data_IF_511377490334
#
_entry.id   IF_511377490334
#
_cell.length_a   1.000
_cell.length_b   1.000
_cell.length_c   1.000
_cell.angle_alpha   90.00
_cell.angle_beta   90.00
_cell.angle_gamma   90.00
#
_symmetry.space_group_name_H-M   'P 1'
#
loop_
_entity.id
_entity.type
_entity.pdbx_description
1 polymer ?
#
# COMPACT_ATOMS: atom_id res chain seq x y z
N UNK A 1 -14.53 -24.30 -7.18
CA UNK A 1 -15.10 -24.94 -6.40
C UNK A 1 -16.96 -24.62 -6.55
N UNK A 2 -17.85 -24.18 -7.32
CA UNK A 2 -18.71 -23.58 -7.78
C UNK A 2 -19.92 -25.01 -8.53
N UNK A 3 -19.57 -26.20 -8.90
CA UNK A 3 -19.84 -27.16 -9.15
C UNK A 3 -20.63 -28.01 -8.13
N UNK A 4 -20.38 -28.49 -6.84
CA UNK A 4 -20.25 -28.92 -6.04
C UNK A 4 -20.97 -28.13 -4.72
N UNK A 5 -21.98 -27.66 -4.78
CA UNK A 5 -23.41 -27.21 -3.97
C UNK A 5 -23.21 -27.61 -2.28
N UNK A 6 -22.75 -28.68 -2.20
CA UNK A 6 -22.94 -29.38 -0.76
C UNK A 6 -21.64 -28.22 -0.20
N UNK A 7 -20.60 -28.70 -0.59
CA UNK A 7 -18.54 -27.69 0.03
C UNK A 7 -19.53 -25.90 0.71
N UNK A 8 -19.99 -25.10 -0.86
CA UNK A 8 -20.98 -24.07 -0.58
C UNK A 8 -21.85 -24.10 0.66
N UNK A 9 -22.62 -25.21 1.12
CA UNK A 9 -23.44 -25.13 2.06
C UNK A 9 -22.75 -25.17 3.45
N UNK A 10 -21.79 -25.61 3.92
CA UNK A 10 -20.39 -26.10 4.39
C UNK A 10 -20.19 -24.70 5.06
N UNK A 11 -19.49 -23.53 3.80
CA UNK A 11 -19.00 -22.37 4.63
C UNK A 11 -20.36 -21.36 4.94
N UNK A 12 -21.46 -21.73 3.98
CA UNK A 12 -22.64 -21.07 4.23
C UNK A 12 -23.47 -21.34 5.69
N UNK A 13 -22.90 -22.69 6.24
CA UNK A 13 -23.12 -23.01 7.54
C UNK A 13 -22.50 -22.13 9.10
N UNK A 14 -21.36 -21.89 8.45
CA UNK A 14 -20.21 -21.05 9.63
C UNK A 14 -20.97 -20.16 10.50
N UNK A 15 -21.03 -20.37 11.68
CA UNK A 15 -21.25 -18.79 12.42
C UNK A 15 -20.47 -17.96 12.47
N UNK A 16 -21.19 -16.36 12.26
CA UNK A 16 -20.39 -14.90 11.93
C UNK A 16 -19.06 -15.02 12.26
N UNK A 17 -18.93 -15.45 13.90
CA UNK A 17 -17.73 -15.59 14.36
C UNK A 17 -16.27 -16.50 13.88
N UNK A 18 -16.82 -17.53 13.41
CA UNK A 18 -15.47 -18.08 12.60
C UNK A 18 -15.22 -17.23 11.25
N UNK A 19 -16.18 -16.93 10.65
CA UNK A 19 -15.97 -16.24 9.28
C UNK A 19 -15.26 -14.65 9.62
N UNK A 20 -15.62 -14.06 10.94
CA UNK A 20 -14.92 -13.21 11.05
C UNK A 20 -13.51 -13.06 11.48
N UNK A 21 -13.69 -14.30 12.97
CA UNK A 21 -12.05 -14.38 13.12
C UNK A 21 -10.81 -14.78 11.77
N UNK A 22 -11.81 -15.55 10.86
CA UNK A 22 -10.47 -16.02 9.59
C UNK A 22 -10.28 -14.73 8.63
N UNK A 23 -11.65 -13.78 8.74
CA UNK A 23 -11.39 -12.19 8.37
C UNK A 23 -10.51 -11.71 8.51
N UNK A 24 -10.45 -11.56 10.22
CA UNK A 24 -8.87 -10.35 10.59
C UNK A 24 -7.92 -11.13 10.50
N UNK A 25 -7.77 -12.50 10.37
CA UNK A 25 -6.79 -12.71 10.66
C UNK A 25 -5.48 -12.85 9.28
N UNK A 26 -6.60 -13.28 8.25
CA UNK A 26 -6.01 -12.52 7.01
C UNK A 26 -5.87 -11.23 6.57
N UNK A 27 -6.65 -10.54 6.98
CA UNK A 27 -5.90 -8.78 7.16
C UNK A 27 -4.62 -8.31 8.02
N UNK A 28 -4.93 -9.03 9.11
CA UNK A 28 -3.64 -8.77 9.83
C UNK A 28 -2.16 -10.08 9.04
N UNK A 29 -2.43 -10.30 8.49
CA UNK A 29 -1.27 -11.24 7.85
C UNK A 29 -0.81 -10.28 6.54
N UNK A 30 -1.66 -9.55 5.72
CA UNK A 30 -1.24 -8.64 4.98
C UNK A 30 -0.66 -7.21 5.26
N UNK A 31 -1.65 -6.64 6.83
CA UNK A 31 -0.70 -5.98 7.27
C UNK A 31 0.56 -6.15 7.27
N UNK A 32 0.71 -7.47 8.28
CA UNK A 32 2.49 -7.71 8.68
C UNK A 32 3.30 -7.76 7.81
N UNK A 33 2.79 -8.45 5.95
CA UNK A 33 3.51 -8.67 4.57
C UNK A 33 3.48 -7.07 4.26
N UNK A 34 2.95 -5.75 4.39
CA UNK A 34 3.12 -4.61 4.32
C UNK A 34 4.19 -4.68 5.34
N UNK A 35 4.32 -4.74 6.26
CA UNK A 35 5.04 -3.84 7.12
C UNK A 35 6.57 -4.66 7.18
N UNK A 36 6.45 -5.54 6.65
CA UNK A 36 8.01 -6.42 6.30
C UNK A 36 8.18 -5.54 5.10
N UNK A 37 7.60 -5.27 3.78
CA UNK A 37 8.13 -4.96 2.69
C UNK A 37 8.53 -3.61 2.86
N UNK A 38 8.08 -2.89 3.37
CA UNK A 38 8.89 -1.30 4.25
C UNK A 38 9.90 -1.61 4.89
N UNK A 39 10.29 -2.84 5.86
CA UNK A 39 11.50 -3.10 6.52
C UNK A 39 12.66 -2.95 5.34
N UNK A 40 11.88 -3.27 4.10
CA UNK A 40 13.23 -3.54 3.19
C UNK A 40 14.05 -2.24 2.21
N UNK A 41 13.11 -1.06 3.15
CA UNK A 41 13.56 0.39 2.57
C UNK A 41 14.58 0.66 3.32
N UNK A 42 15.43 1.52 3.28
CA UNK A 42 16.71 2.25 3.78
C UNK A 42 15.72 3.81 4.49
N UNK A 43 15.64 3.47 6.05
CA UNK A 43 14.70 5.02 6.44
C UNK A 43 15.43 6.20 6.57
N UNK A 44 15.92 6.49 5.28
CA UNK A 44 16.39 8.17 5.09
C UNK A 44 15.30 9.03 6.10
N UNK A 45 15.73 10.39 5.36
CA UNK A 45 14.88 11.41 5.84
C UNK A 45 13.38 11.35 5.23
N UNK A 46 14.22 11.72 3.69
CA UNK A 46 13.33 11.56 2.56
C UNK A 46 12.19 10.49 2.34
N UNK A 47 12.64 9.13 2.54
CA UNK A 47 11.60 7.70 2.48
C UNK A 47 11.09 8.06 3.27
N UNK A 48 11.13 8.61 5.01
CA UNK A 48 9.84 8.71 5.98
C UNK A 48 9.20 9.96 5.44
N UNK A 49 9.40 11.14 4.94
CA UNK A 49 9.19 11.98 4.37
C UNK A 49 7.60 11.61 3.89
N UNK A 50 7.51 10.76 2.39
CA UNK A 50 6.98 10.33 1.61
C UNK A 50 6.25 9.58 2.26
N UNK A 51 7.15 8.44 2.78
CA UNK A 51 5.83 7.26 3.30
C UNK A 51 4.95 7.95 4.31
N UNK A 52 5.03 8.92 5.77
CA UNK A 52 3.89 9.38 6.43
C UNK A 52 2.88 10.66 5.73
N UNK A 53 3.75 11.41 4.36
CA UNK A 53 2.39 11.96 3.64
C UNK A 53 1.87 11.24 3.24
N UNK A 54 2.26 10.20 2.27
CA UNK A 54 1.20 9.40 1.74
C UNK A 54 0.83 8.09 2.20
N UNK A 55 0.84 7.48 3.24
CA UNK A 55 0.17 7.37 4.16
C UNK A 55 -0.86 8.56 4.82
N UNK A 56 -0.48 9.35 5.38
CA UNK A 56 -1.22 10.49 6.43
C UNK A 56 -2.52 10.81 5.23
N UNK A 57 -2.61 11.49 4.29
CA UNK A 57 -3.68 11.20 3.02
C UNK A 57 -4.24 10.00 2.80
N UNK A 58 -3.92 9.30 2.43
CA UNK A 58 -4.27 7.44 2.11
C UNK A 58 -5.15 7.11 3.30
N UNK A 59 -5.17 7.87 4.45
CA UNK A 59 -6.42 7.09 5.70
C UNK A 59 -8.01 8.61 5.70
N UNK A 60 -7.54 9.39 4.83
CA UNK A 60 -8.92 10.36 4.68
C UNK A 60 -9.73 10.15 5.17
N UNK A 61 -10.02 9.12 4.06
CA UNK A 61 -11.59 8.33 3.84
C UNK A 61 -11.62 7.80 5.23
N UNK A 62 -11.04 7.06 6.17
CA UNK A 62 -11.28 6.69 7.18
C UNK A 62 -12.15 7.97 8.53
N UNK A 63 -11.48 8.70 8.31
CA UNK A 63 -11.69 9.80 9.17
C UNK A 63 -13.08 10.83 8.33
N UNK A 64 -13.12 11.07 7.05
CA UNK A 64 -14.38 11.72 6.47
C UNK A 64 -15.31 10.85 5.54
N UNK A 65 -15.58 9.78 5.38
CA UNK A 65 -16.27 8.76 4.36
C UNK A 65 -17.21 9.90 3.24
N UNK A 66 -16.85 11.11 3.33
CA UNK A 66 -18.50 12.17 2.60
C UNK A 66 -17.23 12.93 1.59
N UNK A 67 -15.89 13.36 1.96
CA UNK A 67 -14.91 14.22 1.31
C UNK A 67 -14.70 14.27 -0.10
N UNK A 68 -14.36 12.85 -0.57
CA UNK A 68 -14.98 12.50 -2.34
C UNK A 68 -15.88 12.78 -2.73
N UNK A 69 -17.02 12.68 -2.51
CA UNK A 69 -18.12 12.74 -3.07
C UNK A 69 -18.79 14.01 -3.12
N UNK A 70 -17.88 15.15 -3.81
CA UNK A 70 -18.65 16.16 -4.30
C UNK A 70 -17.32 16.72 -5.37
N UNK A 71 -15.89 15.88 -5.57
CA UNK A 71 -15.37 16.53 -6.58
C UNK A 71 -16.00 16.39 -8.24
N UNK A 72 -16.64 14.81 -8.63
CA UNK A 72 -17.46 14.80 -9.35
C UNK A 72 -18.50 14.78 -9.39
N UNK A 73 -19.88 15.47 -8.81
CA UNK A 73 -21.22 15.27 -8.76
C UNK A 73 -21.45 15.65 -10.14
N UNK A 74 -21.97 14.76 -10.93
CA UNK A 74 -23.24 15.27 -11.93
C UNK A 74 -24.53 14.78 -12.07
N UNK A 75 -25.35 16.04 -12.07
CA UNK A 75 -26.65 15.72 -11.87
C UNK A 75 -27.57 15.32 -13.19
N UNK A 76 -27.02 15.46 -14.11
CA UNK A 76 -28.00 15.25 -15.86
C UNK A 76 -28.46 14.01 -16.18
N UNK A 77 -29.53 13.76 -17.02
CA UNK A 77 -29.80 12.72 -17.49
C UNK A 77 -28.68 11.55 -18.11
N UNK A 78 -27.51 11.97 -18.28
CA UNK A 78 -26.85 10.78 -19.40
C UNK A 78 -26.65 10.13 -18.96
N UNK A 79 -26.99 8.81 -18.93
CA UNK A 79 -26.08 7.25 -18.17
C UNK A 79 -25.22 6.78 -18.05
N UNK A 80 -24.30 7.45 -19.53
CA UNK A 80 -22.93 7.11 -19.88
C UNK A 80 -22.26 7.67 -19.11
N UNK A 81 -22.59 9.44 -18.78
CA UNK A 81 -21.45 10.23 -17.59
C UNK A 81 -21.56 9.58 -16.48
N UNK A 82 -22.62 9.65 -16.37
CA UNK A 82 -23.17 8.94 -14.71
C UNK A 82 -22.33 7.25 -13.91
N UNK A 83 -22.09 6.62 -14.96
CA UNK A 83 -21.29 5.50 -15.23
C UNK A 83 -19.81 5.53 -15.06
N UNK A 84 -19.46 6.81 -15.85
CA UNK A 84 -17.92 6.85 -15.65
C UNK A 84 -17.43 7.63 -14.46
N UNK A 85 -18.59 8.52 -14.19
CA UNK A 85 -18.11 9.51 -12.54
C UNK A 85 -18.42 8.66 -11.80
N UNK A 86 -19.19 7.63 -11.45
CA UNK A 86 -19.65 6.73 -10.68
C UNK A 86 -18.07 5.73 -10.50
N UNK A 87 -17.40 5.72 -11.73
CA UNK A 87 -16.36 5.06 -11.73
C UNK A 87 -15.11 5.74 -11.33
N UNK A 88 -14.90 6.67 -12.02
CA UNK A 88 -13.98 7.20 -11.30
C UNK A 88 -13.99 8.01 -9.80
N UNK A 89 -15.40 8.12 -9.43
CA UNK A 89 -15.50 8.48 -8.26
C UNK A 89 -14.78 7.27 -7.25
N UNK A 90 -15.36 6.13 -7.75
CA UNK A 90 -14.80 4.72 -6.73
C UNK A 90 -13.12 4.55 -6.82
N UNK A 91 -13.00 5.28 -7.69
CA UNK A 91 -11.21 5.72 -7.67
C UNK A 91 -10.48 6.33 -7.29
N UNK A 92 -10.75 7.12 -7.03
CA UNK A 92 -10.81 8.77 -6.19
C UNK A 92 -11.30 8.22 -4.47
N UNK A 93 -12.30 7.44 -4.00
CA UNK A 93 -12.51 6.81 -2.82
C UNK A 93 -12.04 6.01 -2.52
N UNK A 94 -11.53 5.19 -3.09
CA UNK A 94 -10.61 4.13 -3.14
C UNK A 94 -9.43 4.63 -2.02
N UNK A 95 -8.99 4.48 -0.47
CA UNK A 95 -7.53 5.08 -0.48
C UNK A 95 -6.53 4.57 -0.26
N UNK A 96 -6.37 3.35 -0.64
CA UNK A 96 -5.25 3.38 -1.55
C UNK A 96 -4.10 3.00 -2.33
N UNK A 97 -5.30 3.93 -3.64
CA UNK A 97 -4.93 5.07 -4.77
C UNK A 97 -4.76 5.80 -4.26
N UNK A 98 -5.13 6.88 -3.68
CA UNK A 98 -4.85 8.59 -3.13
C UNK A 98 -3.27 8.50 -2.38
N UNK A 99 -3.54 6.94 -1.63
CA UNK A 99 -2.13 7.16 -1.12
C UNK A 99 -0.39 6.72 -1.72
N UNK A 100 -1.08 6.09 -3.37
CA UNK A 100 0.23 5.48 -4.12
C UNK A 100 0.42 6.31 -5.10
N UNK A 101 -0.65 7.30 -5.63
CA UNK A 101 -0.35 8.85 -6.53
C UNK A 101 0.24 9.55 -5.98
N UNK A 102 0.38 10.38 -4.51
CA UNK A 102 0.85 10.93 -3.50
C UNK A 102 2.34 10.20 -3.20
N UNK A 103 2.63 9.03 -3.05
CA UNK A 103 3.67 8.19 -2.82
C UNK A 103 4.50 8.69 -3.97
N UNK A 104 4.19 8.00 -5.38
CA UNK A 104 4.41 8.36 -6.47
C UNK A 104 4.65 9.53 -6.94
N UNK A 105 4.02 10.78 -6.65
CA UNK A 105 4.35 12.37 -6.76
C UNK A 105 5.48 12.65 -5.97
N UNK A 106 5.19 12.41 -4.77
CA UNK A 106 6.29 12.39 -3.88
C UNK A 106 7.65 12.29 -4.11
N UNK A 107 7.97 10.98 -4.21
CA UNK A 107 9.09 10.18 -5.21
C UNK A 107 9.47 10.25 -6.23
N UNK A 108 9.03 11.40 -7.03
CA UNK A 108 9.28 11.90 -8.56
C UNK A 108 9.89 13.56 -8.07
N UNK A 109 8.98 14.45 -6.88
CA UNK A 109 9.23 15.44 -7.07
C UNK A 109 10.42 16.17 -5.40
N UNK A 110 10.68 14.86 -4.86
CA UNK A 110 12.08 15.36 -3.93
C UNK A 110 13.21 14.30 -4.63
N UNK A 111 13.91 15.76 -4.72
CA UNK A 111 15.25 14.71 -5.00
C UNK A 111 15.93 14.13 -4.13
N UNK A 112 16.69 12.91 -4.66
CA UNK A 112 17.46 11.54 -4.04
C UNK A 112 18.59 12.25 -3.22
N UNK A 113 18.84 11.86 -1.58
CA UNK A 113 19.60 12.33 -0.45
C UNK A 113 20.92 11.19 -1.39
N UNK A 114 22.22 11.78 -1.76
CA UNK A 114 23.36 11.26 -2.20
C UNK A 114 23.94 9.63 -0.94
N UNK A 115 23.36 9.97 -0.09
CA UNK A 115 23.62 9.14 1.35
C UNK A 115 22.76 7.84 0.63
N UNK A 116 22.26 7.56 0.17
CA UNK A 116 21.11 6.55 -0.79
C UNK A 116 22.54 5.44 -1.41
N UNK A 117 23.30 6.17 -1.65
CA UNK A 117 24.41 5.25 -2.60
C UNK A 117 25.68 4.90 -1.73
N UNK A 118 25.81 4.86 -0.52
CA UNK A 118 26.55 4.53 0.43
C UNK A 118 26.32 3.65 1.16
N UNK A 119 24.88 3.17 1.67
CA UNK A 119 23.76 2.44 1.48
C UNK A 119 23.97 0.78 1.24
N UNK A 120 24.48 0.59 -0.76
CA UNK A 120 24.49 -0.55 -0.81
C UNK A 120 25.77 -1.92 -1.07
N UNK A 121 26.90 -0.98 -0.16
CA UNK A 121 27.84 -1.33 -0.47
C UNK A 121 28.68 -2.03 1.29
N UNK A 122 27.49 -2.35 1.69
CA UNK A 122 27.38 -2.88 3.31
C UNK A 122 27.15 -4.54 3.12
N UNK A 123 27.71 -5.64 3.47
CA UNK A 123 27.11 -6.60 4.08
C UNK A 123 26.18 -6.26 4.84
N UNK A 124 25.35 -7.73 5.52
CA UNK A 124 24.38 -7.92 6.36
C UNK A 124 25.10 -7.61 8.19
N UNK A 125 26.54 -7.71 7.80
CA UNK A 125 27.46 -7.68 9.28
C UNK A 125 27.68 -6.24 9.25
N UNK A 126 27.27 -4.62 8.66
CA UNK A 126 27.49 -3.50 8.78
C UNK A 126 28.93 -3.23 8.32
N UNK A 127 29.98 -4.02 7.54
CA UNK A 127 31.11 -3.80 7.15
C UNK A 127 31.06 -3.42 5.61
N UNK A 128 32.07 -2.01 5.25
CA UNK A 128 32.07 -1.93 3.60
C UNK A 128 32.61 -3.71 2.92
N UNK A 129 32.22 -3.59 1.77
CA UNK A 129 32.67 -4.87 1.12
C UNK A 129 33.59 -4.95 0.65
N UNK A 130 34.78 -3.16 0.32
CA UNK A 130 35.37 -3.34 -0.38
C UNK A 130 37.25 -3.35 -0.12
N UNK A 131 37.13 -4.30 1.01
CA UNK A 131 38.17 -4.31 2.38
C UNK A 131 38.81 -5.67 2.23
N UNK A 132 37.86 -6.68 1.50
CA UNK A 132 38.43 -8.38 1.82
C UNK A 132 39.36 -8.74 0.93
N UNK A 133 39.57 -8.43 -0.43
CA UNK A 133 39.79 -8.82 -1.62
C UNK A 133 41.66 -8.55 -1.76
N UNK A 134 42.20 -7.79 -0.97
CA UNK A 134 43.60 -7.33 -1.21
C UNK A 134 44.65 -7.48 -0.37
N UNK A 135 44.02 -8.56 0.67
CA UNK A 135 45.20 -9.04 1.40
C UNK A 135 45.19 -10.94 1.50
N UNK A 136 45.06 -11.51 -0.30
CA UNK A 136 45.64 -12.87 -0.27
C UNK A 136 46.16 -13.09 -1.70
N UNK A 137 47.53 -12.38 -1.97
CA UNK A 137 48.36 -12.48 -2.35
C UNK A 137 50.17 -12.29 -1.65
N UNK A 138 50.02 -13.29 -0.38
CA UNK A 138 51.00 -13.32 0.68
C UNK A 138 51.32 -14.99 0.88
#
# INVERSE_FOLDING_TARGET
MGMFGKFGAVFGSMPPSVLGGMQVFLYSTIAVAGIRVLGLIAWTRRNRFILTASLGIGFIDIVQPKWFNQILDYSGSNVHLQGFEQGLNLIVETPFIVAAVIGVFLNLVLPRDRSEMDGVVRDVSGKPVLEQTQMRED
#
